data_IF_767368437434
#
_entry.id   IF_767368437434
#
_cell.length_a   1.000
_cell.length_b   1.000
_cell.length_c   1.000
_cell.angle_alpha   90.00
_cell.angle_beta   90.00
_cell.angle_gamma   90.00
#
_symmetry.space_group_name_H-M   'P 1'
#
loop_
_entity.id
_entity.type
_entity.pdbx_description
1 polymer ?
#
# COMPACT_ATOMS: atom_id res chain seq x y z
N UNK A 1 16.65 22.59 15.50
CA UNK A 1 15.88 22.21 15.97
C UNK A 1 14.86 21.07 15.11
N UNK A 2 14.63 19.64 14.75
CA UNK A 2 14.66 18.93 13.70
C UNK A 2 13.08 18.56 13.80
N UNK A 3 12.14 19.36 13.58
CA UNK A 3 10.56 18.84 13.91
C UNK A 3 10.01 17.17 13.76
N UNK A 4 9.58 17.13 14.63
CA UNK A 4 8.91 15.71 14.64
C UNK A 4 7.40 15.44 13.66
N UNK A 5 8.21 14.98 12.18
CA UNK A 5 6.67 15.37 11.41
C UNK A 5 6.12 13.99 11.30
N UNK A 6 5.23 13.81 12.31
CA UNK A 6 4.56 12.44 12.89
C UNK A 6 3.24 11.88 12.06
N UNK A 7 3.58 12.68 10.93
CA UNK A 7 2.77 11.64 9.67
C UNK A 7 3.74 11.77 8.21
N UNK A 8 3.84 10.75 7.78
CA UNK A 8 4.57 10.94 6.53
C UNK A 8 3.66 12.17 5.57
N UNK A 9 4.11 12.43 4.77
CA UNK A 9 3.62 13.06 3.73
C UNK A 9 3.66 12.18 2.33
N UNK A 10 2.26 12.20 1.74
CA UNK A 10 1.96 11.23 0.72
C UNK A 10 3.30 11.55 -0.16
N UNK A 11 3.58 10.61 -0.42
CA UNK A 11 5.36 9.96 -1.21
C UNK A 11 5.27 9.08 -2.24
N UNK A 12 3.61 9.13 -2.52
CA UNK A 12 3.15 8.41 -4.30
C UNK A 12 2.42 8.89 -4.57
N UNK A 13 2.21 8.51 -5.94
CA UNK A 13 0.95 9.62 -7.27
C UNK A 13 0.08 8.57 -6.98
N UNK A 14 0.31 7.30 -7.33
CA UNK A 14 -0.93 6.40 -7.81
C UNK A 14 -0.63 4.89 -7.13
N UNK A 15 -2.14 5.22 -7.13
CA UNK A 15 -2.34 3.77 -5.64
C UNK A 15 -2.63 2.52 -7.01
N UNK A 16 -2.64 1.18 -7.13
CA UNK A 16 -3.28 0.53 -7.48
C UNK A 16 -3.02 -1.22 -6.94
N UNK A 17 -4.26 -1.96 -7.31
CA UNK A 17 -4.56 -3.01 -6.38
C UNK A 17 -3.67 -4.20 -7.56
N UNK A 18 -2.41 -5.08 -7.20
CA UNK A 18 -2.12 -5.31 -8.02
C UNK A 18 -2.32 -7.42 -7.80
N UNK A 19 -2.26 -8.12 -8.65
CA UNK A 19 -2.30 -9.75 -8.16
C UNK A 19 -0.94 -10.02 -7.45
N UNK A 20 -0.76 -10.61 -6.24
CA UNK A 20 0.28 -11.19 -5.91
C UNK A 20 0.05 -12.54 -4.68
N UNK A 21 0.64 -13.60 -5.84
CA UNK A 21 0.42 -15.02 -5.44
C UNK A 21 -1.14 -15.31 -5.67
N UNK A 22 -1.31 -15.73 -4.16
CA UNK A 22 -3.04 -16.14 -4.19
C UNK A 22 -4.17 -15.71 -3.97
N UNK A 23 -3.16 -14.07 -3.93
CA UNK A 23 -4.25 -12.69 -2.93
C UNK A 23 -3.80 -11.69 -3.80
N UNK A 24 -4.34 -10.11 -2.91
CA UNK A 24 -3.94 -9.19 -3.85
C UNK A 24 -3.15 -8.20 -2.50
N UNK A 25 -2.30 -7.07 -3.58
CA UNK A 25 -1.64 -6.42 -3.37
C UNK A 25 -1.75 -4.76 -3.52
N UNK A 26 -0.96 -3.74 -2.69
CA UNK A 26 -1.22 -2.73 -3.42
C UNK A 26 -0.37 -2.02 -3.73
N UNK A 27 0.27 -1.40 -4.98
CA UNK A 27 1.35 -0.87 -5.58
C UNK A 27 1.03 0.75 -5.94
N UNK A 28 2.14 1.19 -4.71
CA UNK A 28 2.40 2.50 -4.82
C UNK A 28 3.46 2.84 -5.87
N UNK A 29 2.84 3.55 -7.04
CA UNK A 29 3.93 3.96 -8.11
C UNK A 29 4.20 2.88 -8.63
N UNK A 30 4.04 1.25 -8.59
CA UNK A 30 4.42 0.27 -8.91
C UNK A 30 4.95 -0.22 -8.38
N UNK A 31 5.22 -0.44 -7.17
CA UNK A 31 5.65 -0.54 -5.85
C UNK A 31 5.52 -1.31 -4.74
N UNK A 32 5.23 -2.60 -4.86
CA UNK A 32 4.29 -3.24 -3.91
C UNK A 32 4.35 -2.81 -2.25
N UNK A 33 3.38 -3.15 -1.50
CA UNK A 33 3.51 -2.13 -0.04
C UNK A 33 3.83 -3.34 0.75
N UNK A 34 4.60 -3.05 1.82
CA UNK A 34 4.67 -3.70 3.29
C UNK A 34 4.07 -3.60 4.12
N UNK A 35 3.69 -4.53 5.32
CA UNK A 35 2.91 -3.95 6.65
C UNK A 35 4.43 -3.14 7.46
N UNK A 36 4.15 -3.03 8.30
CA UNK A 36 5.15 -2.14 9.48
C UNK A 36 5.60 -3.84 9.88
N UNK A 37 5.46 -4.73 10.10
CA UNK A 37 6.31 -6.07 10.42
C UNK A 37 6.65 -5.94 9.34
N UNK A 38 6.93 -5.65 7.90
CA UNK A 38 7.63 -6.44 6.81
C UNK A 38 7.33 -6.93 6.00
N UNK A 39 6.03 -7.79 6.42
CA UNK A 39 5.32 -8.40 5.69
C UNK A 39 4.40 -7.90 4.39
N UNK A 40 4.61 -9.02 3.13
CA UNK A 40 4.12 -8.39 2.31
C UNK A 40 2.46 -7.86 2.80
N UNK A 41 2.05 -6.84 2.04
CA UNK A 41 0.54 -6.42 2.21
C UNK A 41 -0.34 -7.37 1.12
N UNK A 42 -1.52 -8.46 2.16
CA UNK A 42 -1.97 -9.39 1.21
C UNK A 42 -3.01 -9.55 1.59
N UNK A 43 -4.11 -9.30 0.68
CA UNK A 43 -5.65 -9.04 0.95
C UNK A 43 -6.35 -10.41 0.09
N UNK A 44 -7.29 -10.59 0.39
CA UNK A 44 -8.11 -12.11 0.35
C UNK A 44 -8.90 -11.79 -1.29
N UNK A 45 -9.13 -10.59 -1.28
CA UNK A 45 -10.03 -10.10 -2.88
C UNK A 45 -9.53 -8.92 -3.34
N UNK A 46 -9.92 -8.50 -4.50
CA UNK A 46 -9.51 -7.98 -5.43
C UNK A 46 -10.27 -6.20 -4.73
N UNK A 47 -11.58 -6.93 -4.71
CA UNK A 47 -12.40 -5.79 -3.93
C UNK A 47 -12.04 -4.63 -2.60
N UNK A 48 -11.00 -5.28 -1.80
CA UNK A 48 -10.63 -4.92 -0.57
C UNK A 48 -9.47 -4.19 -1.45
N UNK A 49 -8.57 -4.65 -2.05
CA UNK A 49 -7.30 -4.02 -2.88
C UNK A 49 -8.05 -2.43 -3.98
N UNK A 50 -8.78 -2.99 -3.68
CA UNK A 50 -9.62 -1.23 -4.60
C UNK A 50 -9.83 -0.51 -3.77
N UNK A 51 -10.38 -1.00 -3.06
CA UNK A 51 -11.14 0.00 -1.92
C UNK A 51 -9.80 0.55 -1.20
N UNK A 52 -9.23 0.23 -0.76
CA UNK A 52 -7.81 0.44 0.24
C UNK A 52 -6.78 1.47 -1.34
N UNK A 53 -7.13 0.96 -2.79
CA UNK A 53 -5.93 1.63 -3.10
C UNK A 53 -6.74 3.41 -3.74
N UNK A 54 -8.49 3.58 -3.44
CA UNK A 54 -9.03 4.60 -3.82
C UNK A 54 -8.68 5.46 -2.26
N UNK A 55 -8.59 5.13 -1.33
CA UNK A 55 -8.51 6.03 0.28
C UNK A 55 -7.09 7.02 0.03
#
# INVERSE_FOLDING_TARGET
MTSPHTHPKRFYKTAASEPLGDGWTIALDGRTIKTPARAGLVLPTQALADALAAE
#
